data_IF_244917375009
#
_entry.id   IF_244917375009
#
_cell.length_a   1.000
_cell.length_b   1.000
_cell.length_c   1.000
_cell.angle_alpha   90.00
_cell.angle_beta   90.00
_cell.angle_gamma   90.00
#
_symmetry.space_group_name_H-M   'P 1'
#
loop_
_entity.id
_entity.type
_entity.pdbx_description
1 polymer ?
#
# COMPACT_ATOMS: atom_id res chain seq x y z
N UNK A 1 -13.33 9.98 -22.18
CA UNK A 1 -13.32 8.89 -22.06
C UNK A 1 -11.86 8.37 -22.67
N UNK A 2 -11.42 9.08 -23.08
CA UNK A 2 -9.35 8.45 -23.66
C UNK A 2 -8.66 8.95 -22.50
N UNK A 3 -8.00 8.55 -21.63
CA UNK A 3 -7.04 9.01 -20.86
C UNK A 3 -6.84 7.47 -20.08
N UNK A 4 -7.32 6.21 -20.10
CA UNK A 4 -7.45 5.16 -19.76
C UNK A 4 -6.25 4.32 -20.18
N UNK A 5 -5.70 4.03 -21.51
CA UNK A 5 -4.91 3.43 -22.16
C UNK A 5 -3.43 3.86 -22.04
N UNK A 6 -3.20 4.96 -22.24
CA UNK A 6 -1.43 5.18 -21.52
C UNK A 6 -0.63 4.70 -20.19
N UNK A 7 -1.63 4.69 -19.30
CA UNK A 7 -1.57 4.63 -18.07
C UNK A 7 -1.07 2.67 -17.82
N UNK A 8 -2.48 2.12 -18.44
CA UNK A 8 -2.05 0.28 -18.66
C UNK A 8 -1.33 0.06 -19.12
N UNK A 9 -0.61 0.31 -20.02
CA UNK A 9 0.87 0.46 -20.45
C UNK A 9 2.34 0.42 -19.84
N UNK A 10 1.83 1.53 -19.19
CA UNK A 10 3.30 1.50 -17.90
C UNK A 10 3.39 0.94 -16.92
N UNK A 11 2.51 0.71 -15.84
CA UNK A 11 1.84 -0.46 -15.26
C UNK A 11 2.20 -1.53 -15.54
N UNK A 12 2.07 -1.80 -16.79
CA UNK A 12 2.15 -3.21 -17.50
C UNK A 12 3.86 -3.79 -17.47
N UNK A 13 4.52 -2.38 -18.11
CA UNK A 13 5.70 -2.56 -18.39
C UNK A 13 6.73 -2.50 -17.21
N UNK A 14 6.34 -1.54 -16.16
CA UNK A 14 6.40 -1.63 -14.62
C UNK A 14 6.67 -2.98 -14.13
N UNK A 15 5.69 -3.85 -14.10
CA UNK A 15 5.16 -4.95 -13.54
C UNK A 15 6.19 -6.06 -14.34
N UNK A 16 6.00 -6.36 -15.45
CA UNK A 16 7.18 -6.94 -16.13
C UNK A 16 8.51 -6.67 -15.92
N UNK A 17 9.23 -5.39 -15.84
CA UNK A 17 10.24 -4.70 -15.39
C UNK A 17 10.55 -5.64 -13.57
N UNK A 18 9.63 -5.39 -12.87
CA UNK A 18 9.47 -5.97 -11.18
C UNK A 18 9.86 -7.42 -11.23
N UNK A 19 9.06 -7.92 -12.18
CA UNK A 19 9.36 -9.13 -12.35
C UNK A 19 10.95 -10.10 -12.52
N UNK A 20 11.39 -9.15 -13.79
CA UNK A 20 12.69 -9.27 -13.57
C UNK A 20 13.15 -9.10 -12.52
N UNK A 21 13.46 -8.33 -11.66
CA UNK A 21 14.02 -8.21 -10.13
C UNK A 21 13.77 -9.25 -8.96
N UNK A 22 12.58 -10.13 -9.84
CA UNK A 22 11.86 -11.01 -8.68
C UNK A 22 12.50 -12.28 -8.66
N UNK A 23 12.98 -12.94 -7.54
CA UNK A 23 13.48 -14.15 -7.60
C UNK A 23 12.72 -15.30 -7.26
N UNK A 24 12.70 -16.42 -7.81
CA UNK A 24 11.90 -17.44 -7.49
C UNK A 24 12.40 -18.35 -5.91
N UNK A 25 11.98 -18.70 -5.44
CA UNK A 25 12.37 -19.54 -4.12
C UNK A 25 11.48 -20.97 -3.70
N UNK A 26 11.80 -21.61 -3.38
CA UNK A 26 10.54 -23.01 -3.40
C UNK A 26 9.52 -22.76 -3.58
N UNK A 27 9.44 -22.55 -4.55
CA UNK A 27 8.08 -22.54 -5.68
C UNK A 27 7.03 -20.89 -5.59
N UNK A 28 8.12 -20.29 -4.76
CA UNK A 28 7.28 -18.84 -4.74
C UNK A 28 8.26 -17.12 -4.91
N UNK A 29 7.02 -16.68 -5.77
CA UNK A 29 8.14 -15.54 -6.14
C UNK A 29 8.31 -14.22 -4.93
N UNK A 30 9.47 -14.31 -4.83
CA UNK A 30 10.05 -13.51 -3.50
C UNK A 30 10.89 -12.35 -4.36
N UNK A 31 10.50 -11.24 -3.70
CA UNK A 31 11.05 -9.91 -3.97
C UNK A 31 12.42 -10.10 -3.23
N UNK A 32 13.52 -9.67 -3.58
CA UNK A 32 14.73 -9.53 -2.36
C UNK A 32 15.27 -8.33 -1.99
N UNK A 33 15.62 -7.85 -0.51
CA UNK A 33 16.06 -6.84 -0.08
C UNK A 33 16.52 -6.09 -0.94
N UNK A 34 17.82 -6.88 -1.25
CA UNK A 34 18.98 -5.95 -2.16
C UNK A 34 19.69 -7.40 -2.97
N UNK A 35 20.51 -6.43 -3.90
CA UNK A 35 21.16 -7.46 -5.00
C UNK A 35 22.66 -7.34 -4.49
N UNK A 36 23.86 -8.74 -4.48
CA UNK A 36 24.80 -8.30 -4.19
C UNK A 36 25.82 -8.82 -4.62
N UNK A 37 26.72 -8.20 -4.77
CA UNK A 37 27.81 -8.44 -5.70
C UNK A 37 29.15 -8.63 -5.15
N UNK A 38 30.10 -9.53 -5.54
CA UNK A 38 31.45 -9.91 -4.86
C UNK A 38 32.39 -8.96 -4.65
N UNK A 39 32.90 -9.17 -3.50
CA UNK A 39 33.93 -7.89 -3.26
C UNK A 39 34.98 -7.67 -4.44
N UNK A 40 35.38 -8.58 -4.69
CA UNK A 40 36.38 -8.17 -6.04
C UNK A 40 35.77 -7.64 -7.15
N UNK A 41 34.25 -7.52 -7.36
CA UNK A 41 33.84 -6.75 -8.52
C UNK A 41 33.24 -5.71 -7.73
N UNK A 42 33.60 -5.18 -6.90
CA UNK A 42 33.50 -3.68 -6.29
C UNK A 42 33.75 -2.84 -7.37
N UNK A 43 35.68 -2.29 -7.36
CA UNK A 43 36.03 -1.89 -7.58
C UNK A 43 35.43 -1.67 -9.18
N UNK A 44 35.64 -2.93 -10.45
CA UNK A 44 35.27 -2.59 -11.56
C UNK A 44 33.61 -2.34 -12.28
N UNK A 45 32.78 -2.33 -11.06
CA UNK A 45 31.47 -1.82 -11.13
C UNK A 45 31.46 -0.26 -10.94
N UNK A 46 32.33 0.33 -9.59
CA UNK A 46 31.95 1.59 -9.23
C UNK A 46 32.73 2.27 -10.99
N UNK A 47 33.96 1.77 -11.22
CA UNK A 47 33.81 2.74 -12.57
C UNK A 47 33.31 2.98 -13.92
N UNK A 48 32.48 1.38 -13.72
CA UNK A 48 31.48 1.35 -15.11
C UNK A 48 30.77 0.63 -14.44
N UNK A 49 29.42 1.68 -14.04
CA UNK A 49 28.24 1.32 -13.60
C UNK A 49 27.44 -0.34 -14.51
N UNK A 50 26.86 -1.04 -14.28
CA UNK A 50 26.11 -2.15 -14.73
C UNK A 50 27.00 -2.62 -15.50
N UNK A 51 28.43 -2.92 -15.44
CA UNK A 51 29.27 -3.69 -15.79
C UNK A 51 29.44 -5.40 -15.18
N UNK A 52 28.71 -5.33 -14.07
CA UNK A 52 28.63 -6.48 -13.04
C UNK A 52 27.45 -7.00 -12.91
N UNK A 53 27.29 -8.66 -12.74
CA UNK A 53 26.08 -9.21 -12.43
C UNK A 53 25.70 -9.46 -11.14
N UNK A 54 24.64 -8.64 -10.77
CA UNK A 54 24.40 -9.04 -9.26
C UNK A 54 23.43 -10.26 -9.23
N UNK A 55 23.34 -10.66 -7.91
CA UNK A 55 22.47 -12.13 -7.43
C UNK A 55 21.67 -11.66 -6.43
N UNK A 56 20.55 -12.23 -6.40
CA UNK A 56 19.43 -11.43 -5.14
C UNK A 56 20.24 -12.33 -4.14
N UNK A 57 19.80 -11.53 -2.81
CA UNK A 57 19.99 -11.71 -1.53
C UNK A 57 18.93 -12.89 -1.23
N UNK A 58 19.81 -14.20 -0.72
CA UNK A 58 19.18 -15.26 -0.36
C UNK A 58 18.26 -15.31 0.92
N UNK A 59 16.58 -15.21 0.35
CA UNK A 59 15.64 -15.41 1.79
C UNK A 59 15.76 -16.18 3.00
N UNK A 60 16.34 -16.88 2.54
CA UNK A 60 16.07 -18.19 3.92
C UNK A 60 18.14 -17.49 4.99
N UNK A 61 19.04 -17.40 3.82
CA UNK A 61 20.25 -16.69 4.88
C UNK A 61 19.34 -15.16 5.93
N UNK A 62 19.09 -13.97 4.64
CA UNK A 62 18.68 -12.94 5.72
C UNK A 62 16.95 -12.68 5.85
N UNK A 63 16.33 -13.62 5.63
CA UNK A 63 15.11 -13.49 5.64
C UNK A 63 14.46 -13.09 4.96
N UNK A 64 12.88 -13.05 5.13
CA UNK A 64 11.78 -12.53 4.38
C UNK A 64 12.24 -10.94 4.04
N UNK A 65 12.34 -9.72 3.41
CA UNK A 65 12.36 -8.70 3.20
C UNK A 65 10.85 -8.34 3.14
N UNK A 66 9.94 -8.14 3.92
CA UNK A 66 8.68 -7.58 4.21
C UNK A 66 8.58 -6.44 2.97
N UNK A 67 9.37 -5.43 3.50
CA UNK A 67 8.68 -4.24 2.49
C UNK A 67 8.61 -4.02 1.29
N UNK A 68 9.92 -4.74 0.53
CA UNK A 68 9.81 -4.92 -1.01
C UNK A 68 9.14 -6.10 -1.52
N UNK A 69 8.32 -7.01 -0.51
CA UNK A 69 7.65 -7.64 -0.98
C UNK A 69 6.05 -7.52 -0.77
N UNK A 70 5.69 -5.93 0.52
CA UNK A 70 4.72 -5.46 0.14
C UNK A 70 4.40 -4.56 -0.70
N UNK A 71 5.28 -3.54 -1.05
CA UNK A 71 5.67 -2.90 -2.39
C UNK A 71 4.93 -3.59 -3.53
N UNK A 72 5.74 -5.03 -3.83
CA UNK A 72 5.25 -5.71 -5.34
C UNK A 72 3.76 -6.16 -4.74
N UNK A 73 3.70 -6.73 -4.20
CA UNK A 73 1.65 -6.79 -3.95
C UNK A 73 0.79 -5.41 -3.85
N UNK A 74 1.40 -4.40 -3.54
CA UNK A 74 0.75 -3.10 -3.84
C UNK A 74 0.86 -2.88 -5.35
N UNK A 75 1.48 -3.31 -5.83
CA UNK A 75 1.89 -2.72 -7.62
C UNK A 75 0.74 -3.37 -8.46
N UNK A 76 1.20 -5.15 -7.69
CA UNK A 76 0.02 -6.20 -8.16
C UNK A 76 -1.19 -5.75 -8.21
N UNK A 77 -1.74 -5.27 -6.92
CA UNK A 77 -3.03 -5.08 -6.68
C UNK A 77 -3.56 -3.69 -7.42
N UNK A 78 -2.10 -2.64 -7.48
CA UNK A 78 -2.35 -1.60 -8.45
C UNK A 78 -2.72 -1.96 -10.12
N UNK A 79 -2.30 -2.97 -10.44
CA UNK A 79 -2.28 -3.37 -12.00
C UNK A 79 -3.90 -3.91 -12.33
N UNK A 80 -4.37 -4.39 -11.02
CA UNK A 80 -4.88 -5.45 -11.51
C UNK A 80 -6.26 -4.68 -11.06
N UNK A 81 -6.36 -3.18 -10.83
CA UNK A 81 -7.22 -2.23 -10.96
C UNK A 81 -8.11 -2.82 -9.20
N UNK A 82 -7.74 -3.89 -8.19
CA UNK A 82 -8.29 -4.19 -6.93
C UNK A 82 -8.34 -3.02 -6.17
N UNK A 83 -7.18 -2.35 -6.21
CA UNK A 83 -6.96 -1.10 -5.20
C UNK A 83 -6.91 0.24 -6.21
N UNK A 84 -7.32 1.33 -5.75
CA UNK A 84 -7.19 2.52 -6.68
C UNK A 84 -5.79 3.33 -6.07
N UNK A 85 -5.31 4.11 -6.65
CA UNK A 85 -4.16 5.35 -6.34
C UNK A 85 -4.51 6.30 -5.22
N UNK A 86 -6.01 6.78 -4.99
CA UNK A 86 -6.41 7.21 -3.97
C UNK A 86 -7.19 6.20 -2.65
N UNK A 87 -7.19 5.01 -2.42
CA UNK A 87 -7.21 3.80 -1.39
C UNK A 87 -5.67 4.01 -1.15
N UNK A 88 -4.58 4.67 -1.39
CA UNK A 88 -3.08 4.18 -1.36
C UNK A 88 -2.39 5.85 -0.60
N UNK A 89 -3.16 6.98 -1.42
CA UNK A 89 -2.46 8.02 -0.74
C UNK A 89 -3.96 8.71 -1.12
N UNK A 90 -5.06 8.97 0.47
CA UNK A 90 -6.35 9.66 0.41
C UNK A 90 -6.10 10.77 0.73
N UNK A 91 -4.82 11.41 0.91
CA UNK A 91 -4.53 12.46 1.11
C UNK A 91 -3.83 13.19 0.39
N UNK A 92 -3.91 12.87 -0.90
CA UNK A 92 -3.24 13.27 -1.83
C UNK A 92 -1.07 13.45 -1.57
N UNK A 93 -0.94 13.22 -0.20
CA UNK A 93 -0.02 13.98 0.27
C UNK A 93 1.38 13.72 -0.86
N UNK A 94 1.52 12.79 -1.87
CA UNK A 94 2.58 12.96 -3.06
C UNK A 94 2.48 14.27 -3.92
N UNK A 95 0.78 15.11 -3.69
CA UNK A 95 1.16 16.21 -4.02
C UNK A 95 1.91 17.86 -3.49
N UNK A 96 2.23 18.50 -3.74
CA UNK A 96 2.51 19.54 -2.61
C UNK A 96 1.29 20.48 -2.62
N UNK A 97 1.38 21.16 -1.00
CA UNK A 97 0.05 21.22 -0.40
C UNK A 97 -0.81 22.24 -0.98
N UNK A 98 -0.08 22.99 -1.84
CA UNK A 98 -1.29 24.11 -2.88
C UNK A 98 -2.05 23.38 -3.41
N UNK A 99 -1.63 21.99 -4.21
CA UNK A 99 -2.55 20.50 -4.78
C UNK A 99 -3.19 20.49 -4.24
N UNK A 100 -2.76 19.82 -3.13
CA UNK A 100 -3.97 18.36 -2.29
C UNK A 100 -4.96 19.14 -2.40
N UNK A 101 -6.46 18.18 -2.53
CA UNK A 101 -7.40 18.90 -2.38
C UNK A 101 -8.11 18.83 -1.28
N UNK A 102 -8.16 20.69 -1.37
CA UNK A 102 -8.80 21.38 -0.17
C UNK A 102 -10.13 21.07 -0.04
N UNK A 103 -10.89 20.16 1.07
CA UNK A 103 -12.23 19.82 1.41
C UNK A 103 -12.74 21.04 1.46
N UNK A 104 -13.50 21.96 0.31
CA UNK A 104 -14.01 22.64 1.13
C UNK A 104 -15.61 22.32 1.73
N UNK A 105 -15.84 21.55 1.23
CA UNK A 105 -17.21 20.83 2.35
C UNK A 105 -16.87 20.60 3.61
N UNK A 106 -16.69 21.54 4.62
CA UNK A 106 -17.17 20.94 5.29
C UNK A 106 -18.24 20.38 5.86
N UNK A 107 -18.25 19.19 6.25
CA UNK A 107 -20.02 18.32 7.05
C UNK A 107 -20.34 19.06 7.80
N UNK A 108 -21.03 20.09 7.92
CA UNK A 108 -21.89 20.63 7.97
C UNK A 108 -23.41 20.12 7.48
N UNK A 109 -23.78 19.45 8.64
CA UNK A 109 -25.18 18.88 8.19
C UNK A 109 -26.38 20.09 8.13
N UNK A 110 -26.22 21.28 8.35
CA UNK A 110 -26.79 23.03 8.22
C UNK A 110 -26.05 23.61 7.06
N UNK A 111 -25.35 23.11 6.07
CA UNK A 111 -25.15 23.80 4.95
C UNK A 111 -25.37 23.80 3.50
N UNK A 112 -26.68 23.20 3.37
CA UNK A 112 -26.95 23.23 2.20
C UNK A 112 -27.47 24.40 1.17
N UNK A 113 -27.22 25.29 1.46
CA UNK A 113 -27.53 26.54 0.79
C UNK A 113 -25.98 27.29 0.24
N UNK A 114 -25.54 27.00 -0.52
CA UNK A 114 -24.95 27.92 -1.88
C UNK A 114 -24.09 27.54 -2.50
N UNK A 115 -24.26 27.53 -4.16
CA UNK A 115 -23.53 27.88 -5.36
C UNK A 115 -22.88 26.63 -5.85
N UNK A 116 -23.20 26.39 -7.06
CA UNK A 116 -23.24 26.05 -7.81
C UNK A 116 -21.76 27.02 -8.75
N UNK A 117 -20.47 26.47 -8.53
CA UNK A 117 -19.93 27.16 -9.50
C UNK A 117 -18.33 26.12 -9.89
N UNK A 118 -19.19 25.52 -10.83
CA UNK A 118 -18.15 24.54 -12.05
C UNK A 118 -16.99 24.00 -11.80
N UNK A 119 -17.10 22.72 -12.09
CA UNK A 119 -16.63 22.05 -13.04
C UNK A 119 -15.05 20.51 -11.79
N UNK A 120 -15.96 19.88 -10.78
CA UNK A 120 -15.83 18.35 -10.80
C UNK A 120 -16.67 17.71 -9.62
N UNK A 121 -18.23 17.52 -10.45
CA UNK A 121 -18.91 17.16 -9.20
C UNK A 121 -18.87 15.07 -9.77
N UNK A 122 -17.35 14.30 -10.10
CA UNK A 122 -17.32 13.41 -10.01
C UNK A 122 -17.27 13.07 -8.77
N UNK A 123 -18.31 12.31 -7.66
CA UNK A 123 -18.34 11.51 -6.41
C UNK A 123 -16.99 10.49 -6.97
N UNK A 124 -16.66 10.20 -7.88
CA UNK A 124 -15.34 9.28 -8.09
C UNK A 124 -13.81 10.11 -7.66
N UNK A 125 -13.53 9.71 -6.26
CA UNK A 125 -12.40 9.52 -5.78
C UNK A 125 -12.06 10.91 -4.73
N UNK A 126 -12.82 11.69 -3.99
CA UNK A 126 -13.02 11.54 -2.63
C UNK A 126 -12.82 10.60 -1.79
N UNK A 127 -11.55 10.66 -1.36
CA UNK A 127 -11.66 9.08 -0.23
C UNK A 127 -12.17 9.60 1.11
N UNK A 128 -12.91 9.07 1.49
CA UNK A 128 -13.14 9.55 3.36
C UNK A 128 -13.03 9.06 4.35
N UNK A 129 -11.60 9.59 4.74
CA UNK A 129 -11.32 9.06 5.67
C UNK A 129 -11.90 9.22 7.25
N UNK A 130 -12.90 8.13 7.79
CA UNK A 130 -13.04 7.73 9.14
C UNK A 130 -11.84 7.14 10.02
N UNK A 131 -11.52 8.06 11.52
CA UNK A 131 -10.59 8.14 12.78
C UNK A 131 -11.65 7.63 13.54
N UNK A 132 -11.65 6.02 13.95
CA UNK A 132 -12.38 5.73 15.34
C UNK A 132 -11.15 5.18 16.40
N UNK A 133 -11.03 5.61 17.39
CA UNK A 133 -10.42 5.65 18.57
C UNK A 133 -10.78 4.14 19.24
N UNK A 134 -9.94 3.17 19.34
CA UNK A 134 -10.13 1.85 19.96
C UNK A 134 -9.62 2.38 22.32
N UNK A 135 -10.30 2.10 22.59
CA UNK A 135 -9.93 1.97 23.91
C UNK A 135 -9.61 0.30 24.38
N UNK A 136 -8.66 0.09 25.21
CA UNK A 136 -8.19 -1.29 25.63
C UNK A 136 -9.53 -2.21 26.42
N UNK A 137 -9.88 -1.16 26.92
CA UNK A 137 -11.26 -2.24 28.04
C UNK A 137 -12.44 -0.41 28.46
N UNK A 138 -13.62 -1.11 28.74
CA UNK A 138 -14.52 -0.30 29.19
C UNK A 138 -14.44 0.66 30.48
N UNK A 139 -13.38 0.27 31.22
CA UNK A 139 -13.10 1.43 32.14
C UNK A 139 -11.98 2.76 31.53
N UNK A 140 -11.14 2.31 30.28
CA UNK A 140 -10.40 3.12 29.72
C UNK A 140 -11.41 3.74 28.52
N UNK A 141 -12.51 3.43 27.87
CA UNK A 141 -13.59 3.92 27.49
C UNK A 141 -14.37 4.99 28.55
N UNK A 142 -14.65 4.92 29.29
CA UNK A 142 -15.60 5.16 30.12
C UNK A 142 -14.66 6.81 30.72
N UNK A 143 -13.11 6.65 31.37
CA UNK A 143 -12.40 7.39 31.38
C UNK A 143 -12.06 8.48 30.60
N UNK A 144 -12.15 7.95 29.43
CA UNK A 144 -11.98 9.10 27.87
C UNK A 144 -12.95 9.98 27.72
N UNK A 145 -14.40 9.18 27.75
CA UNK A 145 -15.62 10.18 27.70
C UNK A 145 -15.96 10.79 28.53
N UNK A 146 -15.58 11.14 29.83
CA UNK A 146 -15.27 12.25 30.89
C UNK A 146 -14.34 13.59 30.34
N UNK A 147 -13.52 13.21 29.29
CA UNK A 147 -12.69 13.94 28.77
C UNK A 147 -13.10 14.55 27.20
N UNK A 148 -14.45 13.78 26.82
CA UNK A 148 -15.22 14.21 25.58
C UNK A 148 -14.60 13.49 24.24
N UNK A 149 -13.82 12.10 24.66
CA UNK A 149 -13.18 11.28 24.09
C UNK A 149 -13.60 10.30 23.88
N UNK A 150 -14.54 9.99 22.31
CA UNK A 150 -15.27 9.08 22.10
C UNK A 150 -14.04 7.81 21.77
N UNK A 151 -14.43 7.11 22.10
CA UNK A 151 -13.53 5.47 21.59
C UNK A 151 -14.46 4.55 21.83
N UNK A 152 -14.25 3.08 21.03
CA UNK A 152 -15.13 1.76 20.86
C UNK A 152 -14.26 0.59 21.75
N UNK A 153 -14.55 -0.24 21.82
CA UNK A 153 -13.72 -1.14 22.82
C UNK A 153 -13.57 -2.35 21.71
N UNK A 154 -12.54 -3.30 21.82
CA UNK A 154 -12.57 -4.40 20.67
C UNK A 154 -13.87 -5.33 20.52
N UNK A 155 -14.88 -5.68 21.82
CA UNK A 155 -15.77 -6.59 21.71
C UNK A 155 -16.95 -5.24 21.10
N UNK A 156 -16.91 -4.28 20.83
CA UNK A 156 -18.05 -3.14 20.26
C UNK A 156 -18.07 -3.79 18.73
N UNK A 157 -16.48 -3.75 17.95
CA UNK A 157 -16.00 -4.23 16.79
C UNK A 157 -16.69 -5.11 15.96
N UNK A 158 -16.93 -6.38 16.75
CA UNK A 158 -17.61 -7.84 16.47
C UNK A 158 -18.24 -7.46 14.90
N UNK A 159 -18.26 -8.04 14.03
CA UNK A 159 -17.50 -9.23 13.65
C UNK A 159 -16.19 -8.82 13.39
N UNK A 160 -15.40 -7.19 13.57
CA UNK A 160 -14.28 -7.15 12.54
C UNK A 160 -13.15 -7.14 13.88
N UNK A 161 -12.17 -7.97 14.12
CA UNK A 161 -11.04 -7.82 14.38
C UNK A 161 -9.77 -7.80 14.51
N UNK A 162 -9.15 -6.91 15.67
CA UNK A 162 -7.98 -6.17 14.87
C UNK A 162 -7.01 -6.92 15.54
N UNK A 163 -6.20 -7.62 14.71
CA UNK A 163 -4.73 -8.45 14.90
C UNK A 163 -4.00 -7.90 15.15
N UNK A 164 -3.02 -7.67 16.12
CA UNK A 164 -1.19 -7.37 16.07
C UNK A 164 -0.37 -7.02 15.16
N UNK A 165 0.30 -6.21 14.78
CA UNK A 165 0.85 -6.23 13.36
C UNK A 165 2.29 -7.27 13.16
N UNK A 166 2.21 -7.70 14.33
CA UNK A 166 3.15 -9.39 13.96
C UNK A 166 2.60 -10.18 13.38
N UNK A 167 1.25 -10.42 13.52
CA UNK A 167 0.62 -11.50 12.91
C UNK A 167 0.48 -11.18 11.45
N UNK A 168 0.97 -10.16 10.90
CA UNK A 168 0.55 -9.39 9.45
C UNK A 168 1.76 -10.10 8.69
N UNK A 169 2.63 -11.14 9.14
CA UNK A 169 3.84 -12.22 8.38
C UNK A 169 2.99 -13.40 8.07
N UNK A 170 2.09 -13.77 8.67
CA UNK A 170 1.59 -15.46 8.70
C UNK A 170 0.69 -14.64 7.62
N UNK A 171 0.00 -13.46 7.06
CA UNK A 171 -0.98 -12.91 6.39
C UNK A 171 -0.20 -12.97 4.84
N UNK A 172 1.32 -12.38 4.90
CA UNK A 172 2.16 -12.22 3.84
C UNK A 172 1.90 -13.55 3.22
N UNK A 173 2.57 -14.54 4.67
CA UNK A 173 2.60 -16.27 3.60
C UNK A 173 1.32 -16.77 3.52
N UNK A 174 0.26 -15.78 3.57
CA UNK A 174 -0.90 -16.90 2.91
C UNK A 174 -1.50 -16.20 1.84
N UNK A 175 -0.95 -14.68 1.50
CA UNK A 175 -1.64 -14.15 0.38
C UNK A 175 -0.57 -14.76 -0.77
N UNK A 176 0.76 -14.75 -0.51
CA UNK A 176 1.51 -15.43 -1.53
C UNK A 176 0.69 -16.43 -1.63
N UNK A 177 0.46 -17.18 -1.58
CA UNK A 177 -0.14 -18.77 -2.02
C UNK A 177 -1.23 -18.30 -2.94
N UNK A 178 -2.13 -17.52 -2.45
CA UNK A 178 -3.13 -17.39 -3.38
C UNK A 178 -2.85 -16.57 -4.76
N UNK A 179 -1.88 -15.50 -4.85
CA UNK A 179 -1.32 -14.74 -5.82
C UNK A 179 -0.56 -15.99 -6.86
N UNK A 180 -0.26 -16.92 -6.34
CA UNK A 180 0.38 -18.32 -7.13
C UNK A 180 -0.39 -18.86 -7.55
N UNK A 181 -1.78 -18.84 -7.40
CA UNK A 181 -2.66 -19.64 -8.14
C UNK A 181 -3.30 -18.82 -9.25
N UNK A 182 -3.34 -17.40 -9.57
CA UNK A 182 -3.64 -16.47 -10.25
C UNK A 182 -2.36 -16.60 -11.38
N UNK A 183 -1.69 -16.79 -11.14
CA UNK A 183 -0.06 -16.56 -12.06
C UNK A 183 0.06 -17.66 -13.03
N UNK A 184 -0.81 -19.05 -12.42
CA UNK A 184 -0.48 -20.27 -12.93
C UNK A 184 -1.55 -20.39 -13.96
N UNK A 185 -2.57 -19.48 -14.28
CA UNK A 185 -3.36 -19.40 -15.48
C UNK A 185 -3.11 -18.60 -16.76
#
# INVERSE_FOLDING_TARGET
MLVSSEKSWFYHLCLIFLKKFAAYYASCLIMPECYIINEEHMDAERMKPNSQNFYPANPCEFGHHLWSNAVYLIALLLKDDFVHLTDIDPICRHLPASQRPKYQNRHSVFQRDMEQTKGSSSMEGDPVVQVVLIAESSRLQMMLSTYGIDTQTPHDLEPVKIWPSWRMVKVCFYLKFLAESYITV
#
